data_IF_235920549230
#
_entry.id   IF_235920549230
#
_cell.length_a   1.000
_cell.length_b   1.000
_cell.length_c   1.000
_cell.angle_alpha   90.00
_cell.angle_beta   90.00
_cell.angle_gamma   90.00
#
_symmetry.space_group_name_H-M   'P 1'
#
loop_
_entity.id
_entity.type
_entity.pdbx_description
1 polymer ?
#
# COMPACT_ATOMS: atom_id res chain seq x y z
N UNK A 1 -8.24 9.28 7.85
CA UNK A 1 -8.03 9.68 5.98
C UNK A 1 -8.97 8.99 5.63
N UNK A 2 -9.81 9.44 4.25
CA UNK A 2 -10.79 8.52 3.60
C UNK A 2 -9.90 7.73 3.05
N UNK A 3 -10.36 6.88 2.41
CA UNK A 3 -10.13 5.84 1.67
C UNK A 3 -9.51 5.74 0.22
N UNK A 4 -10.08 7.01 -0.55
CA UNK A 4 -9.37 7.11 -1.74
C UNK A 4 -8.34 8.13 -1.80
N UNK A 5 -8.29 9.05 -0.29
CA UNK A 5 -6.94 9.78 0.07
C UNK A 5 -5.48 8.39 0.65
N UNK A 6 -5.90 7.23 1.19
CA UNK A 6 -5.30 6.37 1.18
C UNK A 6 -4.64 5.51 -0.26
N UNK A 7 -5.93 4.94 -1.04
CA UNK A 7 -5.25 4.33 -2.11
C UNK A 7 -4.38 5.55 -2.63
N UNK A 8 -4.56 6.57 -3.13
CA UNK A 8 -4.01 6.89 -4.06
C UNK A 8 -2.26 7.52 -3.19
N UNK A 9 -1.97 7.57 -1.88
CA UNK A 9 -0.94 7.56 -0.47
C UNK A 9 -0.04 6.09 -1.44
N UNK A 10 -1.13 4.90 -1.59
CA UNK A 10 -0.44 3.71 -1.90
C UNK A 10 0.07 3.80 -2.93
N UNK A 11 -0.62 4.44 -3.79
CA UNK A 11 -0.16 4.08 -5.01
C UNK A 11 1.36 4.80 -5.44
N UNK A 12 1.26 6.25 -4.94
CA UNK A 12 2.12 7.13 -5.04
C UNK A 12 3.45 6.26 -4.69
N UNK A 13 3.58 5.88 -3.20
CA UNK A 13 5.01 5.63 -2.60
C UNK A 13 5.02 3.85 -3.13
N UNK A 14 4.50 2.99 -3.44
CA UNK A 14 4.62 1.96 -4.20
C UNK A 14 5.63 2.48 -5.86
N UNK A 15 4.91 3.72 -6.86
CA UNK A 15 5.53 3.69 -7.82
C UNK A 15 7.42 4.60 -7.22
N UNK A 16 7.02 5.38 -6.44
CA UNK A 16 8.42 5.67 -6.09
C UNK A 16 9.30 3.98 -5.62
N UNK A 17 8.53 3.30 -4.79
CA UNK A 17 9.48 2.15 -4.39
C UNK A 17 9.72 1.40 -5.32
N UNK A 18 9.30 1.21 -6.51
CA UNK A 18 9.38 0.57 -7.81
C UNK A 18 9.92 1.07 -8.82
N UNK A 19 9.83 2.45 -8.78
CA UNK A 19 10.96 3.56 -10.03
C UNK A 19 9.67 3.12 -10.93
N UNK A 20 8.45 3.28 -11.04
CA UNK A 20 7.98 3.33 -12.11
C UNK A 20 6.55 4.39 -12.09
N UNK A 21 5.74 4.73 -13.08
CA UNK A 21 4.82 5.72 -13.21
C UNK A 21 3.72 5.20 -12.30
N UNK A 22 2.91 6.01 -11.47
CA UNK A 22 1.33 5.62 -10.49
C UNK A 22 0.47 5.44 -12.02
N UNK A 23 0.54 5.53 -12.68
CA UNK A 23 -0.68 5.05 -13.67
C UNK A 23 -0.82 3.70 -14.05
N UNK A 24 0.48 2.93 -13.92
CA UNK A 24 1.15 1.93 -13.97
C UNK A 24 0.30 0.78 -12.57
N UNK A 25 0.71 1.44 -11.61
CA UNK A 25 -0.05 0.97 -10.59
C UNK A 25 -1.97 0.86 -10.37
N UNK A 26 -2.39 -0.01 -10.91
CA UNK A 26 -3.86 -0.48 -10.60
C UNK A 26 -3.84 -1.17 -9.35
N UNK A 27 -5.17 -0.48 -8.39
CA UNK A 27 -5.30 -0.35 -7.07
C UNK A 27 -6.23 -1.46 -6.85
N UNK A 28 -6.94 -2.24 -7.93
CA UNK A 28 -7.48 -3.55 -7.73
C UNK A 28 -6.28 -4.77 -8.04
N UNK A 29 -5.22 -5.00 -8.46
CA UNK A 29 -4.31 -5.52 -9.00
C UNK A 29 -3.59 -5.58 -7.27
N UNK A 30 -3.40 -7.36 -7.62
CA UNK A 30 -2.38 -7.33 -6.73
C UNK A 30 -1.61 -7.28 -6.66
N UNK A 31 -0.47 -6.91 -5.51
CA UNK A 31 1.21 -6.26 -5.45
C UNK A 31 1.94 -7.44 -6.23
N UNK A 32 1.40 -8.93 -5.80
CA UNK A 32 2.49 -9.71 -6.23
C UNK A 32 2.51 -9.96 -7.67
N UNK A 33 0.52 -9.45 -8.88
CA UNK A 33 1.03 -9.25 -10.00
C UNK A 33 2.07 -8.03 -10.39
N UNK A 34 1.44 -6.80 -9.49
CA UNK A 34 2.37 -5.81 -9.68
C UNK A 34 4.04 -5.66 -9.77
N UNK A 35 4.82 -6.91 -9.26
CA UNK A 35 5.96 -7.06 -9.37
C UNK A 35 6.51 -6.87 -7.91
N UNK A 36 5.45 -6.28 -6.97
CA UNK A 36 5.93 -5.93 -5.77
C UNK A 36 6.72 -7.11 -4.91
N UNK A 37 7.73 -7.03 -4.79
CA UNK A 37 8.74 -8.17 -3.39
C UNK A 37 8.62 -7.61 -1.97
N UNK A 38 8.31 -8.56 -1.38
CA UNK A 38 8.17 -8.50 -0.17
C UNK A 38 9.30 -7.28 0.61
N UNK A 39 10.17 -7.24 0.34
CA UNK A 39 11.23 -5.73 0.52
C UNK A 39 10.22 -4.70 -0.19
N UNK A 40 9.59 -4.61 -0.86
CA UNK A 40 9.33 -3.35 -1.04
C UNK A 40 8.22 -3.37 -0.15
N UNK A 41 7.49 -3.73 -0.16
CA UNK A 41 6.20 -4.30 0.60
C UNK A 41 6.25 -3.83 2.02
N UNK A 42 7.41 -4.05 2.36
CA UNK A 42 8.20 -4.12 4.12
C UNK A 42 8.46 -2.30 4.00
N UNK A 43 8.63 -1.90 3.05
CA UNK A 43 9.39 -0.05 2.50
C UNK A 43 7.53 0.71 2.91
N UNK A 44 7.32 0.14 2.01
CA UNK A 44 5.64 0.36 2.06
C UNK A 44 4.91 0.75 3.50
N UNK A 45 4.65 -0.13 3.84
CA UNK A 45 4.24 -0.24 5.44
C UNK A 45 5.03 0.19 6.26
N UNK A 46 6.54 0.53 6.65
CA UNK A 46 7.11 1.47 7.10
C UNK A 46 6.99 2.78 7.04
N UNK A 47 6.88 3.24 5.42
CA UNK A 47 6.37 4.54 4.97
C UNK A 47 4.98 4.83 6.20
N UNK A 48 4.67 4.36 5.91
CA UNK A 48 2.48 4.33 6.15
C UNK A 48 2.46 4.25 7.60
N UNK A 49 3.22 3.27 8.50
CA UNK A 49 3.55 3.28 9.85
C UNK A 49 3.96 5.23 10.89
N UNK A 50 4.92 5.81 10.02
CA UNK A 50 5.20 6.46 9.83
C UNK A 50 4.22 7.91 9.75
N UNK A 51 3.75 7.66 8.74
CA UNK A 51 3.13 8.83 8.38
C UNK A 51 1.49 8.90 8.79
N UNK A 52 1.31 7.80 9.31
CA UNK A 52 -0.34 7.93 9.95
C UNK A 52 -0.12 7.43 11.53
N UNK A 53 1.17 7.60 12.28
CA UNK A 53 0.91 6.91 13.23
C UNK A 53 0.31 5.77 13.98
N UNK A 54 0.79 4.73 13.34
CA UNK A 54 -0.09 3.47 13.41
C UNK A 54 0.55 2.26 13.46
N UNK A 55 0.51 1.27 13.99
CA UNK A 55 1.48 -0.06 14.14
C UNK A 55 0.41 -1.28 12.54
N UNK A 56 1.18 -1.39 12.26
CA UNK A 56 0.71 -2.11 11.02
C UNK A 56 1.36 -3.73 10.51
N UNK A 57 0.94 -4.86 11.05
CA UNK A 57 1.37 -5.94 10.57
C UNK A 57 2.14 -6.50 9.56
N UNK A 58 3.15 -6.95 9.05
CA UNK A 58 3.86 -7.13 7.87
C UNK A 58 2.97 -8.05 7.39
N UNK A 59 2.22 -9.02 8.08
CA UNK A 59 0.81 -10.05 7.54
C UNK A 59 0.06 -9.17 6.56
N UNK A 60 -0.42 -8.11 7.13
CA UNK A 60 -1.48 -7.20 6.34
C UNK A 60 -1.19 -7.43 4.84
N UNK A 61 -0.36 -7.12 3.93
CA UNK A 61 0.48 -7.42 2.61
C UNK A 61 -0.32 -8.32 2.16
N UNK A 62 0.16 -9.68 2.85
CA UNK A 62 0.00 -11.00 2.17
C UNK A 62 -2.04 -11.03 2.72
N UNK A 63 -2.14 -10.12 3.99
CA UNK A 63 -3.96 -10.41 3.82
C UNK A 63 -4.90 -10.06 2.97
N UNK A 64 -4.18 -8.65 2.89
CA UNK A 64 -4.47 -7.64 1.44
C UNK A 64 -3.60 -7.98 0.54
N UNK A 65 -4.68 -8.01 -0.52
CA UNK A 65 -3.54 -8.57 -1.75
C UNK A 65 -3.20 -7.44 -2.59
N UNK A 66 -4.32 -6.18 -2.70
CA UNK A 66 -4.39 -5.13 -3.83
C UNK A 66 -4.51 -3.91 -2.74
N UNK A 67 -4.23 -2.86 -3.27
CA UNK A 67 -4.16 -1.41 -2.63
C UNK A 67 -5.48 -0.84 -2.10
N UNK A 68 -6.84 -1.77 -2.87
CA UNK A 68 -8.41 -1.32 -2.66
C UNK A 68 -8.40 -1.67 -0.92
N UNK A 69 -7.90 -3.25 -0.65
CA UNK A 69 -8.40 -3.96 0.17
C UNK A 69 -7.09 -3.64 1.42
N UNK A 70 -6.35 -3.27 0.88
CA UNK A 70 -5.07 -2.80 2.17
C UNK A 70 -5.82 -1.19 2.63
N UNK A 71 -6.36 -0.30 1.75
CA UNK A 71 -6.64 1.30 2.15
C UNK A 71 -8.10 1.11 3.06
N UNK A 72 -9.05 0.09 2.61
CA UNK A 72 -10.27 -0.09 2.93
C UNK A 72 -9.92 -0.81 4.49
N UNK A 73 -8.97 -1.27 4.75
CA UNK A 73 -8.35 -1.74 6.12
C UNK A 73 -7.86 -0.76 7.26
N UNK A 74 -7.14 0.18 6.20
CA UNK A 74 -6.40 1.28 6.85
C UNK A 74 -7.66 2.58 7.14
N UNK A 75 -8.50 2.54 6.31
CA UNK A 75 -9.70 4.03 6.89
C UNK A 75 -10.46 3.35 8.04
N UNK A 76 -10.44 1.91 8.40
CA UNK A 76 -10.73 1.69 9.55
C UNK A 76 -10.21 1.54 11.32
N UNK A 77 -9.21 1.99 10.52
CA UNK A 77 -7.56 1.79 11.75
C UNK A 77 -7.00 3.61 11.76
N UNK A 78 -7.39 4.16 11.00
CA UNK A 78 -7.01 5.66 11.39
C UNK A 78 -8.48 6.31 11.77
#
# INVERSE_FOLDING_TARGET
>A
MREEEIKEYLRAALAEIMGCDIDHIDENTSFFKLGVTSMQALKVLNKMRKTLDIELNPAVIFEYKCIADLAKYLEGCT
#
